data_IF_363717522900
#
_entry.id   IF_363717522900
#
_cell.length_a   1.000
_cell.length_b   1.000
_cell.length_c   1.000
_cell.angle_alpha   90.00
_cell.angle_beta   90.00
_cell.angle_gamma   90.00
#
_symmetry.space_group_name_H-M   'P 1'
#
loop_
_entity.id
_entity.type
_entity.pdbx_description
1 polymer ?
#
# COMPACT_ATOMS: atom_id res chain seq x y z
N UNK A 1 -0.47 19.60 -20.34
CA UNK A 1 -0.51 17.94 -20.07
C UNK A 1 -0.11 17.64 -19.03
N UNK A 2 -0.73 17.36 -17.59
CA UNK A 2 -0.24 16.33 -16.50
C UNK A 2 0.54 15.04 -16.94
N UNK A 3 1.43 14.69 -17.12
CA UNK A 3 1.93 13.22 -16.93
C UNK A 3 1.78 12.68 -16.05
N UNK A 4 0.71 11.47 -16.34
CA UNK A 4 0.26 10.16 -15.71
C UNK A 4 1.45 10.19 -14.57
N UNK A 5 1.06 10.46 -12.86
CA UNK A 5 2.05 10.79 -11.27
C UNK A 5 2.15 8.96 -11.20
N UNK A 6 1.42 8.29 -11.68
CA UNK A 6 1.95 6.40 -11.12
C UNK A 6 3.33 6.29 -11.24
N UNK A 7 4.08 6.36 -12.34
CA UNK A 7 5.90 6.00 -11.39
C UNK A 7 6.12 6.97 -11.00
N UNK A 8 5.72 7.58 -10.49
CA UNK A 8 6.20 8.65 -9.45
C UNK A 8 5.89 8.57 -7.79
N UNK A 9 4.22 7.85 -7.94
CA UNK A 9 3.80 7.03 -6.91
C UNK A 9 4.43 5.95 -6.91
N UNK A 10 4.59 5.22 -7.54
CA UNK A 10 5.27 3.84 -7.21
C UNK A 10 6.35 3.70 -6.79
N UNK A 11 6.98 4.69 -7.56
CA UNK A 11 8.33 5.45 -6.55
C UNK A 11 8.35 5.43 -5.34
N UNK A 12 7.52 6.18 -4.77
CA UNK A 12 7.45 7.23 -3.58
C UNK A 12 7.33 5.95 -2.82
N UNK A 13 6.39 5.00 -3.22
CA UNK A 13 5.58 3.14 -2.33
C UNK A 13 7.41 2.76 -1.50
N UNK A 14 8.00 2.06 -2.95
CA UNK A 14 9.21 1.29 -2.62
C UNK A 14 10.05 2.01 -1.83
N UNK A 15 10.58 3.71 -2.13
CA UNK A 15 11.42 3.91 -1.81
C UNK A 15 11.12 4.48 -0.07
N UNK A 16 9.72 4.63 0.34
CA UNK A 16 9.20 4.74 1.58
C UNK A 16 9.18 3.40 2.40
N UNK A 17 8.90 2.19 1.73
CA UNK A 17 9.40 1.21 2.46
C UNK A 17 10.36 0.87 2.74
N UNK A 18 11.79 0.86 1.34
CA UNK A 18 13.11 0.98 1.53
C UNK A 18 13.87 1.42 3.14
N UNK A 19 13.22 3.12 3.14
CA UNK A 19 13.55 3.99 3.91
C UNK A 19 13.44 3.41 5.50
N UNK A 20 11.77 2.54 5.69
CA UNK A 20 11.10 2.22 6.80
C UNK A 20 11.97 0.84 7.20
N UNK A 21 12.11 -0.09 6.49
CA UNK A 21 12.80 -0.87 6.83
C UNK A 21 14.18 -0.89 6.94
N UNK A 22 14.85 -0.11 6.33
CA UNK A 22 16.30 0.61 6.95
C UNK A 22 16.47 0.96 8.40
N UNK A 23 15.35 2.42 8.65
CA UNK A 23 15.18 2.45 9.81
C UNK A 23 15.32 1.93 10.94
N UNK A 24 14.06 0.67 10.95
CA UNK A 24 14.25 -0.31 11.36
C UNK A 24 15.18 -1.47 11.66
N UNK A 25 15.70 -1.75 10.51
CA UNK A 25 17.29 -2.28 10.61
C UNK A 25 18.20 -1.82 11.38
N UNK A 26 18.75 -0.01 11.23
CA UNK A 26 19.63 0.71 12.05
C UNK A 26 18.84 0.58 13.66
N UNK A 27 18.02 0.25 13.95
CA UNK A 27 17.27 0.53 15.72
C UNK A 27 16.71 1.68 16.05
N UNK A 28 16.18 2.44 14.84
CA UNK A 28 15.62 3.11 15.25
C UNK A 28 13.87 2.99 15.51
N UNK A 29 13.40 3.72 16.68
CA UNK A 29 12.11 3.00 17.27
C UNK A 29 10.97 3.41 16.37
N UNK A 30 10.12 2.24 16.60
CA UNK A 30 8.54 2.53 15.85
C UNK A 30 8.11 3.46 15.79
N UNK A 31 8.20 4.09 16.94
CA UNK A 31 7.25 5.70 17.14
C UNK A 31 8.00 6.80 16.27
N UNK A 32 9.49 6.83 15.17
CA UNK A 32 9.49 7.48 14.76
C UNK A 32 9.43 6.48 13.71
N UNK A 33 9.37 5.19 13.00
CA UNK A 33 9.48 4.77 11.85
C UNK A 33 8.29 4.80 11.06
N UNK A 34 7.42 4.47 12.22
CA UNK A 34 5.49 4.83 11.91
C UNK A 34 5.83 5.85 10.74
N UNK A 35 5.87 6.91 10.75
CA UNK A 35 6.04 8.08 10.24
C UNK A 35 6.16 8.07 8.26
N UNK A 36 6.90 7.11 8.71
CA UNK A 36 7.58 6.76 6.78
C UNK A 36 6.17 5.37 6.25
N UNK A 37 5.16 6.14 5.93
CA UNK A 37 3.67 5.37 6.06
C UNK A 37 3.82 5.17 4.12
N UNK A 38 4.00 3.82 3.78
CA UNK A 38 3.18 3.69 2.79
C UNK A 38 2.09 3.66 2.27
N UNK A 39 1.18 3.03 3.00
CA UNK A 39 -0.37 3.26 3.36
C UNK A 39 -1.00 4.64 3.12
N UNK A 40 0.06 5.53 3.43
CA UNK A 40 -0.09 7.15 3.65
C UNK A 40 -0.53 7.46 1.84
N UNK A 41 0.92 6.99 1.00
CA UNK A 41 0.72 7.29 -0.12
C UNK A 41 -0.02 6.24 -1.09
N UNK A 42 -0.58 5.54 -1.12
CA UNK A 42 -1.71 4.39 -1.39
C UNK A 42 -2.89 5.05 -1.51
N UNK A 43 -3.48 5.92 -0.46
CA UNK A 43 -4.46 6.47 0.47
C UNK A 43 -4.29 7.53 -0.59
N UNK A 44 -3.34 8.87 -0.23
CA UNK A 44 -3.44 9.86 -1.46
C UNK A 44 -3.26 9.62 -2.57
N UNK A 45 -2.79 8.57 -3.41
CA UNK A 45 -3.19 7.95 -4.58
C UNK A 45 -4.65 7.63 -4.61
N UNK A 46 -5.26 7.15 -4.10
CA UNK A 46 -6.63 6.39 -4.28
C UNK A 46 -6.98 7.61 -4.12
N UNK A 47 -7.37 8.44 -3.62
CA UNK A 47 -8.54 9.47 -3.56
C UNK A 47 -8.09 10.28 -5.09
N UNK A 48 -7.05 10.65 -5.14
CA UNK A 48 -6.31 11.42 -6.35
C UNK A 48 -6.99 10.77 -7.66
N UNK A 49 -6.76 9.54 -7.73
CA UNK A 49 -7.43 8.78 -8.90
C UNK A 49 -9.05 8.07 -9.38
N UNK A 50 -9.22 7.76 -7.89
CA UNK A 50 -11.12 7.58 -7.80
C UNK A 50 -11.80 8.92 -7.98
N UNK A 51 -10.73 10.12 -8.18
CA UNK A 51 -12.56 11.19 -8.86
C UNK A 51 -11.73 11.60 -9.97
N UNK A 52 -9.98 10.84 -10.38
CA UNK A 52 -9.86 11.26 -12.35
C UNK A 52 -9.70 10.36 -13.27
N UNK A 53 -10.07 8.61 -12.70
CA UNK A 53 -9.83 7.49 -13.76
C UNK A 53 -10.86 8.19 -14.39
N UNK A 54 -10.57 7.22 -16.03
CA UNK A 54 -11.29 7.50 -16.89
C UNK A 54 -12.46 6.52 -16.70
N UNK A 55 -12.16 5.20 -16.29
CA UNK A 55 -12.86 3.92 -16.66
C UNK A 55 -12.79 3.14 -15.11
N UNK A 56 -13.22 2.57 -14.81
CA UNK A 56 -13.26 1.35 -13.61
C UNK A 56 -12.26 0.11 -14.21
N UNK A 57 -11.78 0.14 -15.27
CA UNK A 57 -11.08 -0.83 -15.61
C UNK A 57 -9.60 0.06 -15.47
N UNK A 58 -9.30 1.12 -15.64
CA UNK A 58 -8.18 2.03 -15.26
C UNK A 58 -7.95 2.09 -13.44
N UNK A 59 -9.01 2.13 -12.47
CA UNK A 59 -8.80 2.36 -11.73
C UNK A 59 -8.33 0.63 -11.32
N UNK A 60 -8.90 -0.57 -11.87
CA UNK A 60 -8.44 -2.19 -11.22
C UNK A 60 -6.95 -1.75 -11.40
N UNK A 61 -6.61 -1.28 -12.99
CA UNK A 61 -5.06 -1.19 -13.29
C UNK A 61 -3.87 -0.50 -12.04
N UNK A 62 -4.38 0.26 -11.68
CA UNK A 62 -4.35 1.44 -11.05
C UNK A 62 -4.09 1.21 -9.26
N UNK A 63 -5.12 0.15 -9.21
CA UNK A 63 -4.87 -0.56 -7.55
C UNK A 63 -4.09 -1.40 -7.73
N UNK A 64 -3.76 -2.17 -8.33
CA UNK A 64 -2.48 -3.64 -8.76
C UNK A 64 -0.93 -2.93 -8.81
N UNK A 65 -1.08 -1.89 -9.40
CA UNK A 65 -0.14 -0.94 -9.71
C UNK A 65 0.79 -0.31 -8.14
N UNK A 66 -0.34 0.41 -7.53
CA UNK A 66 -0.43 0.86 -6.30
C UNK A 66 0.37 -0.32 -5.20
N UNK A 67 -0.46 -1.85 -5.63
CA UNK A 67 -0.59 -2.88 -4.17
C UNK A 67 0.99 -3.36 -4.44
N UNK A 68 0.91 -4.09 -5.65
CA UNK A 68 2.15 -4.75 -5.87
C UNK A 68 3.62 -4.59 -5.65
N UNK A 69 3.82 -2.97 -5.73
CA UNK A 69 5.21 -2.82 -5.36
C UNK A 69 5.03 -2.84 -3.51
N UNK A 70 3.95 -2.52 -2.65
CA UNK A 70 3.84 -2.33 -1.57
C UNK A 70 3.79 -3.59 -1.11
N UNK A 71 3.17 -4.72 -1.98
CA UNK A 71 3.79 -6.65 -1.42
C UNK A 71 4.66 -6.96 -1.25
N UNK A 72 5.44 -6.56 -2.38
CA UNK A 72 7.00 -7.16 -2.63
C UNK A 72 7.71 -6.06 -1.45
N UNK A 73 7.55 -5.00 -0.66
CA UNK A 73 8.19 -4.41 0.43
C UNK A 73 7.71 -5.05 1.46
N UNK A 74 6.59 -5.65 1.69
CA UNK A 74 5.95 -5.72 2.90
C UNK A 74 6.39 -7.59 3.13
N UNK A 75 6.06 -8.08 1.94
CA UNK A 75 6.83 -9.74 1.84
C UNK A 75 7.65 -10.02 2.31
N UNK A 76 8.41 -9.02 1.56
CA UNK A 76 10.78 -8.62 1.35
C UNK A 76 11.05 -8.62 3.57
N UNK A 77 10.53 -7.46 3.83
CA UNK A 77 10.85 -7.57 5.40
C UNK A 77 10.25 -7.91 5.98
N UNK A 78 9.00 -8.85 6.21
CA UNK A 78 8.72 -9.77 6.86
C UNK A 78 9.10 -10.70 6.96
N UNK A 79 9.60 -11.68 5.34
CA UNK A 79 10.46 -12.52 5.22
C UNK A 79 11.80 -12.18 5.81
N UNK A 80 12.53 -11.05 5.85
CA UNK A 80 13.51 -10.75 6.79
C UNK A 80 13.61 -11.26 8.02
N UNK A 81 12.39 -10.41 8.52
CA UNK A 81 11.88 -10.51 10.13
C UNK A 81 11.84 -12.36 10.45
N UNK A 82 11.41 -12.74 9.79
CA UNK A 82 11.05 -14.55 9.91
C UNK A 82 12.58 -15.20 9.46
N UNK A 83 13.56 -14.73 8.75
CA UNK A 83 14.78 -15.55 8.44
C UNK A 83 16.11 -15.24 9.33
N UNK A 84 15.51 -13.94 10.13
CA UNK A 84 16.65 -13.33 11.07
C UNK A 84 16.76 -13.90 12.53
N UNK A 85 14.97 -13.79 12.68
CA UNK A 85 14.83 -13.34 13.86
C UNK A 85 14.50 -11.69 14.72
N UNK A 86 15.34 -10.94 13.82
CA UNK A 86 15.32 -9.57 14.02
C UNK A 86 14.19 -8.72 13.53
N UNK A 87 13.22 -8.72 14.87
CA UNK A 87 11.93 -7.34 14.89
C UNK A 87 12.37 -6.61 13.84
N UNK A 88 11.17 -6.15 13.02
CA UNK A 88 10.80 -5.37 11.83
C UNK A 88 9.93 -4.40 12.14
N UNK A 89 9.67 -3.11 12.11
CA UNK A 89 8.18 -2.09 11.90
C UNK A 89 7.27 -2.93 11.13
N UNK A 90 7.49 -3.77 9.75
CA UNK A 90 6.56 -4.74 9.53
C UNK A 90 6.08 -5.72 10.29
N UNK A 91 6.41 -6.41 10.73
CA UNK A 91 5.86 -6.97 12.06
C UNK A 91 5.69 -6.43 13.44
N UNK A 92 5.59 -5.75 13.94
CA UNK A 92 4.99 -5.37 14.82
C UNK A 92 3.56 -5.23 15.46
N UNK A 93 3.12 -5.43 16.67
CA UNK A 93 1.90 -6.11 17.04
C UNK A 93 0.79 -5.21 16.72
N UNK A 94 0.95 -3.72 16.75
CA UNK A 94 -0.28 -2.85 15.61
C UNK A 94 -0.40 -3.23 14.48
N UNK A 95 0.67 -3.99 13.95
CA UNK A 95 0.22 -3.85 12.07
C UNK A 95 0.49 -5.73 11.74
N UNK A 96 0.84 -6.57 12.92
CA UNK A 96 0.81 -7.74 12.66
C UNK A 96 -0.79 -8.39 13.51
N UNK A 97 -1.95 -7.09 14.05
CA UNK A 97 -2.72 -7.54 14.46
C UNK A 97 -2.54 -9.10 15.93
N UNK A 98 -1.09 -9.24 16.15
CA UNK A 98 -0.85 -10.18 16.71
C UNK A 98 -0.92 -11.64 16.15
N UNK A 99 -0.84 -11.63 14.81
CA UNK A 99 -0.76 -12.80 14.11
C UNK A 99 0.57 -12.97 14.16
N UNK A 100 0.76 -14.54 13.50
CA UNK A 100 1.49 -15.42 13.88
C UNK A 100 3.02 -14.68 12.34
N UNK A 101 3.69 -14.95 12.20
CA UNK A 101 4.91 -14.42 11.81
C UNK A 101 4.72 -15.10 9.92
N UNK A 102 4.37 -16.34 9.84
CA UNK A 102 4.10 -17.10 8.61
C UNK A 102 3.16 -16.85 8.47
N UNK A 103 2.16 -16.52 9.37
CA UNK A 103 0.37 -16.21 8.65
C UNK A 103 0.72 -14.93 8.28
N UNK A 104 0.98 -13.76 9.06
CA UNK A 104 1.55 -12.52 8.12
C UNK A 104 2.05 -12.50 6.99
N UNK A 105 3.07 -13.27 6.73
CA UNK A 105 3.96 -13.10 5.89
C UNK A 105 3.00 -13.75 4.16
N UNK A 106 2.31 -15.31 4.44
CA UNK A 106 1.81 -15.79 3.54
C UNK A 106 0.34 -14.82 3.56
N UNK A 107 -0.51 -14.33 4.21
CA UNK A 107 -1.45 -12.97 4.26
C UNK A 107 -1.23 -11.92 3.49
N UNK A 108 -0.19 -11.48 3.25
CA UNK A 108 0.14 -10.32 2.50
C UNK A 108 1.05 -11.45 0.59
N UNK A 109 1.63 -12.42 0.55
CA UNK A 109 1.49 -12.59 0.01
C UNK A 109 0.23 -13.14 -1.32
N UNK A 110 -0.80 -14.31 -0.44
CA UNK A 110 -2.19 -14.61 -0.78
C UNK A 110 -3.12 -13.00 -1.31
N UNK A 111 -2.89 -12.13 -0.23
CA UNK A 111 -4.04 -10.92 -0.30
C UNK A 111 -3.20 -9.91 -1.06
N UNK A 112 -2.11 -9.63 -1.39
CA UNK A 112 -1.45 -8.81 -2.07
C UNK A 112 -1.62 -9.17 -3.80
N UNK A 113 -2.44 -10.30 -4.30
CA UNK A 113 -2.69 -10.83 -5.61
C UNK A 113 -4.03 -10.93 -5.34
N UNK A 114 -4.84 -10.75 -4.27
CA UNK A 114 -6.48 -10.98 -4.21
C UNK A 114 -7.03 -9.64 -3.69
N UNK A 115 -7.16 -9.73 -2.48
CA UNK A 115 -8.06 -8.75 -1.80
C UNK A 115 -7.29 -7.55 -1.48
N UNK A 116 -6.44 -7.06 -1.42
CA UNK A 116 -5.94 -6.12 -1.21
C UNK A 116 -6.24 -5.37 -2.13
N UNK A 117 -5.34 -5.48 -3.43
CA UNK A 117 -5.71 -4.50 -4.87
C UNK A 117 -6.98 -4.31 -4.90
N UNK A 118 -8.25 -5.15 -4.65
CA UNK A 118 -9.85 -5.11 -4.69
C UNK A 118 -10.57 -4.41 -3.76
N UNK A 119 -9.52 -4.58 -2.40
CA UNK A 119 -10.26 -3.70 -1.29
C UNK A 119 -9.68 -1.90 -1.57
N UNK A 120 -8.62 -1.49 -2.17
CA UNK A 120 -8.09 -0.35 -2.83
C UNK A 120 -8.89 0.04 -4.26
N UNK A 121 -9.31 -0.84 -4.84
CA UNK A 121 -9.94 -0.73 -6.23
C UNK A 121 -11.66 -0.03 -5.62
N UNK A 122 -11.94 -1.32 -4.69
CA UNK A 122 -13.49 -0.46 -4.43
C UNK A 122 -13.37 0.83 -3.70
N UNK A 123 -12.57 1.12 -2.91
CA UNK A 123 -12.51 2.28 -2.33
C UNK A 123 -12.33 4.01 -3.70
N UNK A 124 -11.69 3.37 -4.70
CA UNK A 124 -11.14 4.65 -6.19
C UNK A 124 -12.80 4.36 -6.33
N UNK A 125 -13.69 3.11 -6.85
CA UNK A 125 -14.75 2.85 -7.18
C UNK A 125 -15.77 3.95 -6.57
N UNK A 126 -16.08 3.69 -5.44
CA UNK A 126 -17.19 4.29 -4.80
C UNK A 126 -16.90 5.97 -4.92
N UNK A 127 -15.73 6.63 -4.89
CA UNK A 127 -15.17 8.16 -5.31
C UNK A 127 -15.35 8.48 -6.58
N UNK A 128 -15.33 7.36 -7.32
CA UNK A 128 -16.10 8.00 -9.22
C UNK A 128 -17.45 7.32 -8.87
N UNK A 129 -18.20 6.71 -8.28
CA UNK A 129 -19.39 7.03 -8.59
C UNK A 129 -20.14 8.33 -7.44
N UNK A 130 -19.71 8.13 -6.63
CA UNK A 130 -19.90 9.68 -6.18
C UNK A 130 -19.56 10.50 -6.99
N UNK A 131 -18.14 11.14 -7.67
CA UNK A 131 -18.11 12.36 -8.65
C UNK A 131 -19.30 11.99 -9.28
N UNK A 132 -19.29 10.73 -10.23
CA UNK A 132 -20.81 11.01 -11.46
C UNK A 132 -21.66 11.06 -10.93
N UNK A 133 -22.28 10.97 -9.49
CA UNK A 133 -23.43 11.22 -9.02
C UNK A 133 -23.61 12.97 -8.89
N UNK A 134 -22.56 13.96 -8.72
CA UNK A 134 -22.53 14.85 -8.20
C UNK A 134 -22.59 15.64 -9.31
N UNK A 135 -21.91 15.25 -11.05
CA UNK A 135 -21.96 15.55 -11.79
C UNK A 135 -23.11 15.94 -12.38
N UNK A 136 -24.06 14.79 -12.67
CA UNK A 136 -25.18 14.14 -12.92
C UNK A 136 -26.54 15.13 -12.32
N UNK A 137 -26.50 15.78 -11.08
CA UNK A 137 -26.92 16.36 -9.97
C UNK A 137 -26.70 18.18 -11.12
N UNK A 138 -26.02 18.69 -11.51
CA UNK A 138 -25.65 20.04 -12.12
C UNK A 138 -25.79 19.92 -13.26
#
# INVERSE_FOLDING_TARGET
MFKNPLPLVVTAIIATGALRFALTVWGVSDDITKYASMTVIILGAALYYGLRAASYRELLRISYALLIPYMLVEIAAIGYTWSTGRRTIFHAPQYSFGTPIHLHFWGHAAGGLTWEPLSVFMLMAILRALRTRVLARR
#
